data_IF_884293010278
#
_entry.id   IF_884293010278
#
_cell.length_a   1.000
_cell.length_b   1.000
_cell.length_c   1.000
_cell.angle_alpha   90.00
_cell.angle_beta   90.00
_cell.angle_gamma   90.00
#
_symmetry.space_group_name_H-M   'P 1'
#
loop_
_entity.id
_entity.type
_entity.pdbx_description
1 polymer ?
#
# COMPACT_ATOMS: atom_id res chain seq x y z
N UNK A 1 12.78 -12.69 -2.22
CA UNK A 1 12.15 -11.72 -2.85
C UNK A 1 10.56 -12.13 -1.56
N UNK A 2 10.11 -11.17 -0.87
CA UNK A 2 8.96 -10.79 0.02
C UNK A 2 7.88 -10.19 -0.93
N UNK A 3 6.81 -11.23 -0.47
CA UNK A 3 5.20 -10.86 -1.11
C UNK A 3 4.32 -11.00 0.19
N UNK A 4 3.35 -9.71 -0.54
CA UNK A 4 2.71 -8.94 0.53
C UNK A 4 1.34 -9.24 -0.22
N UNK A 5 -0.06 -9.06 0.75
CA UNK A 5 -1.24 -8.88 0.33
C UNK A 5 -1.98 -7.46 0.43
N UNK A 6 -2.46 -6.97 -0.62
CA UNK A 6 -3.14 -5.52 -0.23
C UNK A 6 -4.03 -5.84 -0.49
N UNK A 7 -4.61 -5.90 0.97
CA UNK A 7 -5.90 -5.92 1.26
C UNK A 7 -6.96 -4.82 1.10
N UNK A 8 -8.38 -5.56 0.36
CA UNK A 8 -8.95 -4.91 -0.36
C UNK A 8 -10.45 -4.40 0.77
N UNK A 9 -9.72 -3.25 1.37
CA UNK A 9 -10.47 -2.62 2.12
C UNK A 9 -11.82 -1.52 1.53
N UNK A 10 -11.78 -1.34 0.55
CA UNK A 10 -12.59 -0.86 -0.21
C UNK A 10 -13.12 -1.65 -1.39
N UNK A 11 -14.51 -1.30 -1.52
CA UNK A 11 -15.75 -2.37 -2.29
C UNK A 11 -14.69 -2.46 -3.65
N UNK A 12 -15.00 -3.58 -4.24
CA UNK A 12 -14.43 -3.89 -5.60
C UNK A 12 -13.13 -4.06 -6.14
N UNK A 13 -12.07 -3.80 -4.75
CA UNK A 13 -10.56 -4.32 -4.77
C UNK A 13 -9.91 -3.01 -5.45
N UNK A 14 -9.18 -3.02 -6.75
CA UNK A 14 -8.16 -2.58 -7.47
C UNK A 14 -8.91 -2.55 -9.05
N UNK A 15 -9.81 -3.22 -9.66
CA UNK A 15 -10.12 -2.91 -10.80
C UNK A 15 -11.45 -2.26 -10.86
N UNK A 16 -11.60 -1.24 -11.93
CA UNK A 16 -12.55 -0.21 -11.98
C UNK A 16 -13.71 -0.53 -13.53
N UNK A 17 -14.12 -1.86 -12.88
CA UNK A 17 -14.75 -2.18 -14.46
C UNK A 17 -15.75 -3.14 -13.35
N UNK A 18 -17.44 -2.70 -14.67
CA UNK A 18 -18.45 -3.48 -14.17
C UNK A 18 -18.21 -5.04 -14.70
N UNK A 19 -17.19 -5.36 -15.28
CA UNK A 19 -16.82 -6.99 -16.14
C UNK A 19 -16.45 -7.66 -14.68
N UNK A 20 -15.40 -6.65 -14.01
CA UNK A 20 -14.66 -7.48 -12.43
C UNK A 20 -15.71 -7.72 -11.75
N UNK A 21 -15.19 -9.11 -10.74
CA UNK A 21 -16.09 -9.07 -9.32
C UNK A 21 -16.96 -8.19 -8.39
N UNK A 22 -17.47 -7.74 -8.36
CA UNK A 22 -17.94 -6.73 -7.45
C UNK A 22 -18.69 -7.31 -6.07
N UNK A 23 -17.94 -6.68 -5.06
CA UNK A 23 -18.05 -7.03 -3.61
C UNK A 23 -18.14 -5.86 -2.80
N UNK A 24 -18.66 -6.13 -1.72
CA UNK A 24 -18.67 -5.12 -0.59
C UNK A 24 -17.37 -5.48 0.73
N UNK A 25 -16.43 -4.73 1.30
CA UNK A 25 -15.97 -4.77 1.94
C UNK A 25 -16.21 -5.80 3.18
N UNK A 26 -15.95 -6.71 4.04
CA UNK A 26 -16.60 -7.37 5.24
C UNK A 26 -15.02 -7.48 5.56
N UNK A 27 -14.78 -7.46 6.77
CA UNK A 27 -14.07 -8.11 7.79
C UNK A 27 -13.91 -9.94 7.61
N UNK A 28 -15.13 -10.67 7.44
CA UNK A 28 -14.92 -12.11 7.08
C UNK A 28 -14.72 -12.06 5.76
N UNK A 29 -14.42 -10.93 4.58
CA UNK A 29 -13.61 -11.36 3.67
C UNK A 29 -12.10 -10.75 3.74
N UNK A 30 -12.32 -10.49 4.12
CA UNK A 30 -10.55 -9.82 4.91
C UNK A 30 -9.77 -10.73 5.72
N UNK A 31 -10.55 -11.59 6.28
CA UNK A 31 -9.99 -12.35 7.24
C UNK A 31 -9.74 -14.20 6.33
N UNK A 32 -10.27 -13.97 5.53
CA UNK A 32 -10.51 -15.06 4.76
C UNK A 32 -9.38 -15.42 3.92
N UNK A 33 -8.80 -13.88 3.30
CA UNK A 33 -7.71 -13.12 2.49
C UNK A 33 -6.88 -13.67 3.36
N UNK A 34 -6.47 -12.79 4.29
CA UNK A 34 -5.00 -12.68 4.87
C UNK A 34 -4.96 -13.93 5.93
N UNK A 35 -5.92 -14.90 5.79
CA UNK A 35 -5.33 -16.23 6.74
C UNK A 35 -5.07 -17.13 5.65
N UNK A 36 -5.67 -16.93 4.14
CA UNK A 36 -5.00 -17.68 3.09
C UNK A 36 -4.01 -17.17 2.56
N UNK A 37 -3.40 -15.79 2.64
CA UNK A 37 -2.30 -15.45 2.30
C UNK A 37 -1.07 -16.09 3.32
N UNK A 38 -1.61 -16.10 4.36
CA UNK A 38 -0.47 -16.89 5.56
C UNK A 38 -0.55 -18.45 5.22
N UNK A 39 -1.67 -18.80 4.90
CA UNK A 39 -1.16 -20.25 4.65
C UNK A 39 -0.22 -20.45 3.38
N UNK A 40 -0.47 -19.97 2.65
CA UNK A 40 0.17 -19.62 1.45
C UNK A 40 1.98 -18.79 1.57
N UNK A 41 2.03 -19.04 2.69
CA UNK A 41 3.05 -18.05 3.11
C UNK A 41 3.90 -17.18 2.52
N UNK A 42 2.21 -15.61 2.57
CA UNK A 42 2.95 -14.43 2.12
C UNK A 42 3.67 -13.52 3.61
N UNK A 43 4.72 -13.01 3.24
CA UNK A 43 5.33 -12.01 4.39
C UNK A 43 4.38 -11.17 5.25
N UNK A 44 3.10 -10.14 4.31
CA UNK A 44 3.41 -9.37 4.82
C UNK A 44 1.45 -9.16 4.50
N UNK A 45 0.60 -8.71 4.78
CA UNK A 45 -0.79 -7.78 4.74
C UNK A 45 -0.48 -6.10 4.97
N UNK A 46 -1.04 -5.58 3.87
CA UNK A 46 -1.12 -3.99 4.09
C UNK A 46 -2.72 -3.96 3.46
N UNK A 47 -2.89 -2.54 4.53
CA UNK A 47 -4.52 -2.34 3.99
C UNK A 47 -3.90 -0.63 3.58
N UNK A 48 -4.59 -0.26 2.68
CA UNK A 48 -4.48 1.03 2.28
C UNK A 48 -5.19 1.76 3.25
N UNK A 49 -5.94 3.18 3.42
CA UNK A 49 -7.01 3.70 3.81
C UNK A 49 -7.37 4.86 2.74
N UNK A 50 -9.13 4.85 2.84
CA UNK A 50 -9.68 5.73 2.45
C UNK A 50 -11.04 6.09 2.97
N UNK A 51 -11.30 7.29 2.58
CA UNK A 51 -12.31 8.04 3.50
C UNK A 51 -13.28 8.14 2.77
N UNK A 52 -13.25 8.45 1.35
CA UNK A 52 -14.29 8.92 0.04
C UNK A 52 -13.92 8.64 -1.15
N UNK A 53 -14.85 7.47 -1.73
CA UNK A 53 -14.64 6.75 -2.85
C UNK A 53 -14.78 7.70 -4.32
N UNK A 54 -14.95 7.13 -6.01
CA UNK A 54 -15.11 7.70 -6.93
C UNK A 54 -16.41 7.46 -7.56
N UNK A 55 -16.88 7.00 -6.79
CA UNK A 55 -18.41 6.72 -7.57
C UNK A 55 -18.47 5.82 -8.63
N UNK A 56 -19.18 6.52 -9.85
CA UNK A 56 -19.40 5.62 -10.86
C UNK A 56 -20.35 4.38 -10.64
N UNK A 57 -20.74 3.66 -11.68
CA UNK A 57 -21.81 2.44 -11.75
C UNK A 57 -20.94 1.36 -11.22
N UNK A 58 -19.83 1.68 -10.78
CA UNK A 58 -18.83 0.16 -10.07
C UNK A 58 -19.07 0.67 -8.34
N UNK A 59 -19.95 2.52 -7.69
CA UNK A 59 -19.66 2.79 -6.25
C UNK A 59 -17.80 2.74 -5.87
N UNK A 60 -17.15 2.87 -6.87
CA UNK A 60 -15.59 2.43 -6.56
C UNK A 60 -14.93 3.35 -5.48
N UNK A 61 -14.68 2.45 -4.88
CA UNK A 61 -14.57 2.76 -2.92
C UNK A 61 -15.09 3.49 -2.38
N UNK A 62 -16.77 3.70 -2.98
CA UNK A 62 -17.67 4.57 -1.89
C UNK A 62 -18.05 3.38 -0.48
N UNK A 63 -17.51 2.29 -0.38
CA UNK A 63 -17.82 1.61 0.50
C UNK A 63 -16.17 0.88 1.24
N UNK A 64 -15.74 1.55 2.35
CA UNK A 64 -14.85 0.94 2.84
C UNK A 64 -14.54 0.89 4.63
N UNK A 65 -14.16 -0.19 4.93
CA UNK A 65 -13.39 0.04 6.22
C UNK A 65 -12.49 0.54 6.64
N UNK A 66 -12.22 0.91 7.98
CA UNK A 66 -11.33 1.49 8.82
C UNK A 66 -9.93 0.63 8.54
N UNK A 67 -8.18 1.37 8.71
CA UNK A 67 -7.87 0.31 8.08
C UNK A 67 -6.68 -0.33 9.45
N UNK A 68 -6.64 0.72 10.57
CA UNK A 68 -6.23 0.57 11.95
C UNK A 68 -6.87 -0.28 12.57
N UNK A 69 -8.74 -0.07 12.78
CA UNK A 69 -9.49 -0.75 13.53
C UNK A 69 -9.71 -2.71 12.32
N UNK A 70 -9.33 -2.58 11.21
CA UNK A 70 -9.65 -3.75 10.10
C UNK A 70 -8.50 -4.44 10.81
N UNK A 71 -7.04 -4.01 10.53
CA UNK A 71 -5.82 -4.92 10.60
C UNK A 71 -5.46 -5.43 12.51
N UNK A 72 -6.56 -4.30 13.44
CA UNK A 72 -6.07 -4.98 14.51
C UNK A 72 -6.84 -6.45 14.96
N UNK A 73 -7.94 -6.55 14.06
CA UNK A 73 -8.78 -7.81 14.33
C UNK A 73 -7.79 -8.98 13.11
N UNK A 74 -7.31 -8.39 12.12
CA UNK A 74 -6.44 -9.35 11.51
C UNK A 74 -5.74 -9.73 11.90
N UNK A 75 -4.94 -9.16 12.86
CA UNK A 75 -3.88 -9.51 14.08
C UNK A 75 -4.16 -10.23 15.03
N UNK A 76 -5.15 -10.56 15.34
CA UNK A 76 -5.91 -11.15 16.23
C UNK A 76 -5.83 -12.97 15.66
N UNK A 77 -6.63 -12.56 14.61
CA UNK A 77 -6.75 -14.07 13.85
C UNK A 77 -5.78 -14.64 13.03
N UNK A 78 -4.31 -14.07 12.82
CA UNK A 78 -3.54 -14.99 12.02
C UNK A 78 -1.81 -15.02 13.46
N UNK A 79 -1.11 -15.67 12.74
CA UNK A 79 0.01 -15.94 14.01
C UNK A 79 1.48 -15.57 13.43
N UNK A 80 1.78 -15.64 11.78
CA UNK A 80 3.00 -15.29 11.54
C UNK A 80 3.08 -13.73 10.37
N UNK A 81 1.67 -13.69 9.82
CA UNK A 81 2.40 -12.73 8.54
C UNK A 81 1.86 -11.29 9.37
N UNK A 82 3.19 -10.81 8.74
CA UNK A 82 3.60 -9.35 9.02
C UNK A 82 2.16 -8.56 9.09
N UNK A 83 1.84 -7.23 9.76
CA UNK A 83 0.39 -6.61 9.83
C UNK A 83 0.92 -5.15 9.37
N UNK A 84 0.54 -4.67 8.30
CA UNK A 84 0.72 -2.88 8.16
C UNK A 84 -0.69 -2.19 7.91
N UNK A 85 -0.82 -1.35 8.92
CA UNK A 85 -1.84 -0.39 8.80
C UNK A 85 -1.42 0.72 8.04
N UNK A 86 -2.39 1.47 7.59
CA UNK A 86 -2.22 2.96 6.91
C UNK A 86 -2.96 3.79 7.92
N UNK A 87 -2.36 5.05 8.01
CA UNK A 87 -2.42 6.19 8.90
C UNK A 87 -2.51 7.51 7.85
N UNK A 88 -3.65 8.29 7.80
CA UNK A 88 -3.77 8.97 6.97
C UNK A 88 -3.08 9.98 7.78
N UNK A 89 -2.19 10.80 7.94
CA UNK A 89 -1.88 11.63 9.48
C UNK A 89 -2.65 12.56 9.63
N UNK A 90 -3.52 13.42 8.46
CA UNK A 90 -4.56 14.10 8.64
C UNK A 90 -5.26 13.98 9.36
N UNK A 91 -5.69 12.78 10.07
CA UNK A 91 -7.37 12.34 10.32
C UNK A 91 -6.79 11.79 12.27
N UNK A 92 -5.20 11.46 12.26
CA UNK A 92 -5.29 10.95 13.75
C UNK A 92 -4.23 11.73 14.23
N UNK A 93 -4.42 12.15 15.24
CA UNK A 93 -2.73 12.66 16.30
C UNK A 93 -1.92 12.05 16.61
N UNK A 94 -0.72 12.21 16.29
CA UNK A 94 0.58 11.17 16.76
C UNK A 94 0.66 10.23 17.31
N UNK A 95 -0.10 10.74 18.60
CA UNK A 95 -0.16 10.29 20.05
C UNK A 95 -0.99 9.17 19.99
N UNK A 96 -2.37 9.55 18.99
CA UNK A 96 -3.00 8.17 19.47
C UNK A 96 -2.69 7.59 18.41
N UNK A 97 -2.31 7.49 17.17
CA UNK A 97 -1.49 6.78 16.38
C UNK A 97 -0.37 5.44 16.90
N UNK A 98 0.44 6.25 17.88
CA UNK A 98 1.22 5.76 18.86
C UNK A 98 0.98 4.84 19.26
N UNK A 99 -0.63 4.94 20.40
CA UNK A 99 -0.87 4.40 21.27
C UNK A 99 -1.61 2.96 20.35
N UNK A 100 -2.65 3.10 19.09
CA UNK A 100 -2.95 2.00 18.84
C UNK A 100 -2.10 1.50 18.08
N UNK A 101 -0.76 1.79 17.53
CA UNK A 101 0.17 0.71 17.31
C UNK A 101 0.45 0.28 18.18
N UNK A 102 0.90 0.36 19.44
CA UNK A 102 1.06 -0.47 20.51
C UNK A 102 0.72 -1.45 21.01
N UNK A 103 -1.27 -0.70 20.80
CA UNK A 103 -2.29 -2.11 20.95
C UNK A 103 -1.94 -2.98 20.22
N UNK A 104 -2.12 -2.96 19.02
CA UNK A 104 -2.17 -3.81 17.74
C UNK A 104 -0.84 -4.73 17.89
N UNK A 105 0.29 -4.27 18.31
CA UNK A 105 1.50 -4.50 18.34
C UNK A 105 1.63 -5.79 19.84
N UNK A 106 0.32 -5.78 20.58
CA UNK A 106 0.61 -6.83 22.00
C UNK A 106 -0.50 -7.82 21.45
N UNK A 107 -1.76 -7.13 20.67
CA UNK A 107 -2.49 -8.20 19.82
C UNK A 107 -1.80 -9.07 18.94
N UNK A 108 -0.89 -8.58 18.27
CA UNK A 108 0.13 -9.49 17.38
C UNK A 108 1.27 -10.06 17.64
N UNK A 109 1.91 -10.19 19.10
CA UNK A 109 3.11 -9.92 19.14
C UNK A 109 3.53 -9.75 18.77
N UNK A 110 3.63 -8.57 18.41
CA UNK A 110 5.46 -7.73 17.60
C UNK A 110 5.43 -8.00 16.19
N UNK A 111 4.03 -8.05 15.53
CA UNK A 111 4.35 -8.32 14.05
C UNK A 111 3.12 -7.16 13.57
N UNK A 112 3.44 -6.07 13.72
CA UNK A 112 2.57 -4.98 13.46
C UNK A 112 3.92 -3.66 12.84
N UNK A 113 3.28 -2.97 11.91
CA UNK A 113 3.80 -1.76 11.54
C UNK A 113 2.63 -0.89 10.83
N UNK A 114 3.39 0.35 10.48
CA UNK A 114 2.84 1.66 10.01
C UNK A 114 2.96 2.44 8.67
N UNK A 115 2.07 2.07 7.80
CA UNK A 115 2.27 2.55 6.74
C UNK A 115 2.04 4.45 6.36
N UNK A 116 2.93 5.86 6.71
CA UNK A 116 2.29 6.88 7.05
C UNK A 116 2.01 7.69 5.59
N UNK A 117 0.99 7.67 5.13
CA UNK A 117 0.49 8.95 3.97
C UNK A 117 -0.43 10.04 4.40
N UNK A 118 0.19 10.91 3.38
CA UNK A 118 -0.12 11.91 3.88
C UNK A 118 -1.44 12.93 3.60
N UNK A 119 -1.60 12.32 2.60
CA UNK A 119 -3.00 12.29 1.88
C UNK A 119 -2.84 13.19 0.32
N UNK A 120 -3.53 12.76 -0.55
CA UNK A 120 -3.73 13.86 -2.17
C UNK A 120 -4.97 13.87 -2.10
N UNK A 121 -6.29 13.36 -1.75
CA UNK A 121 -7.44 13.22 -2.14
C UNK A 121 -8.35 14.39 -1.42
N UNK A 122 -8.22 15.88 -1.39
CA UNK A 122 -8.68 16.85 -0.88
C UNK A 122 -10.23 16.42 -0.07
N UNK A 123 -11.07 16.68 -0.63
CA UNK A 123 -12.24 15.58 -0.42
C UNK A 123 -12.46 14.56 0.18
N UNK A 124 -11.81 13.47 0.75
CA UNK A 124 -11.23 12.84 2.17
C UNK A 124 -11.91 13.70 3.11
N UNK A 125 -10.70 15.13 3.63
CA UNK A 125 -10.71 15.96 4.31
C UNK A 125 -11.64 16.73 4.58
N UNK A 126 -12.01 17.34 3.30
CA UNK A 126 -13.15 18.38 3.50
C UNK A 126 -14.21 18.14 4.10
N UNK A 127 -14.50 16.83 3.44
CA UNK A 127 -16.13 16.39 4.01
C UNK A 127 -15.94 16.07 6.22
N UNK A 128 -15.29 15.99 6.48
CA UNK A 128 -15.11 16.21 7.85
C UNK A 128 -14.75 17.63 8.47
N UNK A 129 -13.96 18.50 7.81
CA UNK A 129 -13.94 20.13 8.08
C UNK A 129 -12.49 20.02 8.66
N UNK A 130 -11.84 19.13 8.21
CA UNK A 130 -9.87 19.16 8.92
C UNK A 130 -9.07 18.85 7.65
N UNK A 131 -9.57 19.42 6.43
CA UNK A 131 -8.42 19.87 5.20
C UNK A 131 -8.15 21.28 5.82
N UNK A 132 -6.65 21.16 5.93
CA UNK A 132 -5.67 22.61 6.43
C UNK A 132 -5.82 23.77 5.46
N UNK A 133 -6.33 23.77 4.43
CA UNK A 133 -5.93 24.52 2.93
C UNK A 133 -4.68 24.03 2.00
N UNK A 134 -4.72 24.53 0.69
CA UNK A 134 -4.15 24.02 -0.27
C UNK A 134 -2.86 24.43 0.15
N UNK A 135 -1.92 25.26 1.05
CA UNK A 135 -0.44 25.57 1.48
C UNK A 135 -0.25 23.77 1.78
N UNK A 136 -0.80 23.11 2.74
CA UNK A 136 -0.48 21.65 2.60
C UNK A 136 0.28 21.08 1.45
N UNK A 137 -0.50 21.04 1.03
CA UNK A 137 0.23 20.61 -0.15
C UNK A 137 1.98 20.42 -0.40
N UNK A 138 2.62 21.63 -0.21
CA UNK A 138 3.88 22.34 -0.24
C UNK A 138 4.60 21.95 1.11
N UNK A 139 4.12 21.58 2.45
CA UNK A 139 4.37 21.64 3.64
C UNK A 139 4.29 20.52 4.18
N UNK A 140 3.24 18.87 3.37
CA UNK A 140 3.28 17.99 4.20
C UNK A 140 4.06 17.06 4.33
N UNK A 141 5.25 16.81 3.87
CA UNK A 141 6.27 16.22 4.50
C UNK A 141 7.15 17.18 5.39
N UNK A 142 7.25 18.06 5.48
CA UNK A 142 7.81 18.53 7.00
C UNK A 142 6.56 18.30 8.47
N UNK A 143 5.27 18.84 8.04
CA UNK A 143 3.96 18.08 8.89
C UNK A 143 4.16 16.33 9.14
N UNK A 144 4.68 15.70 7.93
CA UNK A 144 4.63 14.13 8.32
C UNK A 144 6.21 14.04 9.21
N UNK A 145 7.13 14.95 9.31
CA UNK A 145 8.55 14.93 9.59
C UNK A 145 8.52 15.13 11.02
N UNK A 146 7.82 16.41 11.43
CA UNK A 146 6.90 16.19 12.70
C UNK A 146 6.40 15.08 13.46
N UNK A 147 5.49 14.45 12.89
CA UNK A 147 4.68 13.46 13.14
C UNK A 147 5.33 11.87 13.60
N UNK A 148 6.39 11.82 12.33
CA UNK A 148 7.31 10.81 12.86
C UNK A 148 8.01 11.49 13.83
N UNK A 149 8.59 11.79 14.21
CA UNK A 149 9.68 12.39 15.13
C UNK A 149 9.01 12.21 16.58
N UNK A 150 7.32 12.27 16.53
CA UNK A 150 6.52 12.46 17.95
C UNK A 150 6.18 10.95 18.42
N UNK A 151 5.72 10.10 16.71
CA UNK A 151 5.99 8.98 17.11
C UNK A 151 7.27 7.98 17.81
N UNK A 152 7.83 8.45 17.35
CA UNK A 152 9.53 7.69 17.81
C UNK A 152 10.05 8.05 19.05
N UNK A 153 9.35 9.04 19.23
CA UNK A 153 9.54 9.75 21.26
C UNK A 153 8.93 8.93 21.86
N UNK A 154 7.46 8.42 21.40
CA UNK A 154 6.63 7.94 22.17
C UNK A 154 6.88 6.43 22.53
N UNK A 155 7.06 6.14 20.99
CA UNK A 155 7.44 3.93 20.82
C UNK A 155 9.03 4.01 21.19
N UNK A 156 9.96 4.71 21.29
CA UNK A 156 11.08 4.93 21.98
C UNK A 156 11.35 5.13 23.77
N UNK A 157 11.03 6.07 23.90
CA UNK A 157 11.13 6.26 25.67
C UNK A 157 9.80 6.17 26.16
N UNK A 158 8.51 6.24 25.75
CA UNK A 158 7.41 6.37 26.15
C UNK A 158 6.83 7.90 26.04
N UNK A 159 7.61 8.81 25.81
CA UNK A 159 7.37 10.28 26.74
C UNK A 159 7.52 11.11 25.11
N UNK A 160 7.08 12.22 24.77
CA UNK A 160 7.38 13.11 23.93
C UNK A 160 7.20 14.47 24.59
N UNK A 161 8.37 15.71 24.70
CA UNK A 161 7.69 17.00 24.83
C UNK A 161 8.38 17.90 23.53
N UNK A 162 7.93 16.99 22.57
CA UNK A 162 8.31 17.77 21.02
C UNK A 162 7.68 18.66 20.91
N UNK A 163 8.45 20.04 20.49
CA UNK A 163 8.02 21.32 20.07
C UNK A 163 8.19 21.88 18.69
N UNK A 164 7.34 21.75 17.14
CA UNK A 164 7.59 22.25 16.21
C UNK A 164 6.51 23.34 15.82
N UNK A 165 6.83 22.95 14.56
CA UNK A 165 5.10 24.19 13.49
C UNK A 165 3.87 23.56 13.61
N UNK A 166 3.60 22.05 13.56
CA UNK A 166 2.54 21.44 13.70
C UNK A 166 2.07 21.06 14.66
N UNK A 167 2.91 20.58 15.48
CA UNK A 167 2.65 19.90 16.89
C UNK A 167 3.14 20.36 17.64
N UNK A 168 2.44 20.29 19.12
CA UNK A 168 3.30 20.99 20.30
C UNK A 168 2.72 19.94 21.35
N UNK A 169 3.70 18.69 22.03
CA UNK A 169 3.39 17.70 23.19
C UNK A 169 3.70 18.59 24.23
N UNK A 170 3.38 18.41 25.63
CA UNK A 170 3.82 18.69 26.76
C UNK A 170 3.84 17.82 27.78
N UNK A 171 4.44 16.78 28.09
CA UNK A 171 4.99 15.83 28.61
C UNK A 171 3.41 14.15 28.40
N UNK A 172 3.62 14.44 27.10
CA UNK A 172 2.72 13.63 26.16
C UNK A 172 3.34 12.03 26.62
N UNK A 173 2.63 11.22 27.03
CA UNK A 173 3.19 9.57 27.33
C UNK A 173 2.14 8.30 26.17
N UNK A 174 2.72 7.51 25.89
CA UNK A 174 2.25 5.99 25.95
C UNK A 174 3.15 5.24 26.45
N UNK A 175 2.26 4.63 27.06
CA UNK A 175 2.40 2.87 28.38
C UNK A 175 1.35 2.49 27.67
N UNK A 176 1.69 0.30 27.82
CA UNK A 176 2.83 0.45 27.15
C UNK A 176 3.24 0.83 25.61
N UNK A 177 4.54 0.55 25.74
CA UNK A 177 5.50 0.60 24.05
C UNK A 177 5.34 -0.44 23.67
N UNK A 178 5.49 -0.47 21.77
CA UNK A 178 5.59 -1.62 21.93
C UNK A 178 6.74 -2.36 21.88
N UNK A 179 6.73 -3.62 21.67
CA UNK A 179 7.45 -4.77 22.08
C UNK A 179 8.53 -5.14 21.27
N UNK A 180 8.71 -4.68 20.11
CA UNK A 180 9.84 -4.44 19.11
C UNK A 180 9.56 -3.36 18.48
N UNK A 181 10.90 -2.72 17.94
CA UNK A 181 10.91 -1.27 17.49
C UNK A 181 10.02 -1.50 15.87
N UNK A 182 9.10 -0.57 16.00
CA UNK A 182 8.13 -0.24 15.33
C UNK A 182 8.39 -0.01 13.48
N UNK A 183 8.05 -1.10 12.64
CA UNK A 183 8.44 -0.36 10.93
C UNK A 183 7.42 0.45 10.52
N UNK A 184 8.35 1.46 9.86
CA UNK A 184 7.51 2.70 9.15
C UNK A 184 7.42 2.27 7.72
N UNK A 185 6.47 2.20 7.00
CA UNK A 185 6.27 2.41 5.31
C UNK A 185 6.09 3.53 5.31
N UNK A 186 6.41 3.33 4.03
CA UNK A 186 6.12 5.41 3.33
C UNK A 186 6.15 5.11 1.51
N UNK A 187 4.96 6.06 1.00
CA UNK A 187 4.39 6.16 -0.44
C UNK A 187 5.27 6.46 -1.13
N UNK A 188 6.17 7.76 -0.93
CA UNK A 188 6.07 8.89 -1.12
C UNK A 188 7.06 8.63 -2.41
N UNK A 189 7.02 8.16 -4.05
CA UNK A 189 7.61 8.85 -5.05
C UNK A 189 8.05 10.27 -5.32
N UNK A 190 7.96 11.49 -4.78
CA UNK A 190 8.37 12.56 -4.83
C UNK A 190 9.91 12.36 -4.57
N UNK A 191 10.51 13.71 -5.07
CA UNK A 191 11.86 14.05 -4.38
C UNK A 191 11.93 14.18 -2.84
N UNK A 192 10.72 14.93 -2.61
CA UNK A 192 10.47 15.16 -0.80
C UNK A 192 9.82 13.88 -0.51
N UNK A 193 9.36 13.05 -0.86
CA UNK A 193 8.77 11.62 -0.04
C UNK A 193 9.85 10.92 -0.29
N UNK A 194 10.71 10.81 -1.25
CA UNK A 194 12.02 9.82 -1.47
C UNK A 194 13.25 10.22 -0.14
N UNK A 195 13.71 11.23 0.03
CA UNK A 195 14.18 11.68 1.26
C UNK A 195 13.49 11.62 2.60
N UNK A 196 12.79 11.73 2.63
CA UNK A 196 11.47 11.58 3.70
C UNK A 196 11.79 9.90 4.12
N UNK A 197 11.25 8.79 3.02
CA UNK A 197 11.74 7.56 3.05
C UNK A 197 12.81 6.95 3.60
N UNK A 198 13.66 7.65 3.43
CA UNK A 198 15.25 7.21 3.09
C UNK A 198 15.84 7.90 4.95
N UNK A 199 15.27 8.63 5.43
CA UNK A 199 15.73 9.12 6.64
C UNK A 199 14.73 8.46 7.81
N UNK A 200 13.44 7.91 7.29
CA UNK A 200 12.30 7.86 8.39
C UNK A 200 11.31 5.96 8.22
N UNK A 201 11.92 5.95 7.04
CA UNK A 201 11.05 5.03 6.68
C UNK A 201 11.99 3.33 6.48
N UNK A 202 11.76 2.43 6.74
CA UNK A 202 11.95 0.70 6.57
C UNK A 202 12.09 0.65 5.15
N UNK A 203 10.92 0.67 4.52
CA UNK A 203 10.44 0.30 3.25
C UNK A 203 9.39 1.52 2.68
N UNK A 204 9.94 1.82 1.32
CA UNK A 204 9.48 3.15 0.39
C UNK A 204 8.79 1.75 -0.41
N UNK A 205 6.92 1.93 -0.43
CA UNK A 205 6.12 1.41 -1.44
C UNK A 205 6.21 2.19 -2.92
N UNK A 206 6.31 1.68 -4.13
CA UNK A 206 6.17 2.30 -4.80
C UNK A 206 5.18 1.27 -5.89
N UNK A 207 4.62 2.25 -7.14
CA UNK A 207 4.18 1.54 -8.28
C UNK A 207 5.00 0.59 -9.20
N UNK A 208 4.50 -0.39 -9.49
CA UNK A 208 4.82 -0.96 -10.76
C UNK A 208 4.12 -0.55 -11.83
N UNK A 209 4.59 -0.61 -13.05
CA UNK A 209 4.53 0.44 -14.58
C UNK A 209 3.86 -0.68 -15.71
N UNK A 210 2.75 -0.18 -15.99
CA UNK A 210 2.56 -0.96 -17.37
C UNK A 210 1.82 -2.21 -17.46
N UNK A 211 1.72 -3.12 -18.76
CA UNK A 211 1.23 -4.33 -18.39
C UNK A 211 2.66 -5.24 -18.48
N UNK A 212 2.86 -6.58 -18.21
CA UNK A 212 4.13 -7.61 -18.37
C UNK A 212 5.30 -6.58 -18.91
N UNK A 213 5.53 -5.63 -17.74
CA UNK A 213 6.43 -4.77 -17.53
C UNK A 213 7.39 -4.77 -16.64
N UNK A 214 7.88 -5.88 -15.73
CA UNK A 214 8.12 -6.03 -14.78
C UNK A 214 9.28 -5.46 -13.96
N UNK A 215 10.28 -5.20 -14.84
CA UNK A 215 11.09 -4.26 -14.42
C UNK A 215 11.10 -2.40 -14.86
N UNK A 216 9.65 -2.38 -15.17
CA UNK A 216 10.18 -0.32 -15.45
C UNK A 216 9.84 0.18 -14.29
N UNK A 217 9.96 -0.10 -13.14
CA UNK A 217 10.31 0.65 -12.17
C UNK A 217 11.11 1.09 -11.38
N UNK A 218 12.59 -0.09 -11.86
CA UNK A 218 13.88 0.22 -11.75
C UNK A 218 14.43 2.11 -11.52
N UNK A 219 14.00 2.54 -12.20
CA UNK A 219 14.79 3.99 -12.33
C UNK A 219 13.84 4.34 -10.60
N UNK A 220 12.80 4.03 -10.22
CA UNK A 220 11.71 4.79 -8.92
C UNK A 220 12.79 3.78 -7.65
N UNK A 221 13.28 2.50 -8.55
CA UNK A 221 14.28 2.04 -6.93
C UNK A 221 15.37 2.39 -6.90
N UNK A 222 15.79 2.59 -7.95
CA UNK A 222 17.24 3.36 -8.30
C UNK A 222 17.26 4.55 -7.51
N UNK A 223 16.50 5.62 -8.00
CA UNK A 223 16.17 6.83 -7.04
C UNK A 223 16.10 6.48 -5.12
N UNK A 224 15.47 5.32 -4.70
CA UNK A 224 15.50 5.68 -3.39
C UNK A 224 16.48 5.15 -2.54
N UNK A 225 17.00 3.91 -3.77
CA UNK A 225 18.52 3.55 -2.88
C UNK A 225 19.32 4.65 -3.13
N UNK A 226 19.72 5.46 -4.00
CA UNK A 226 20.48 6.42 -4.19
C UNK A 226 20.30 7.57 -2.59
N UNK A 227 18.64 7.74 -2.36
CA UNK A 227 18.43 8.88 -1.62
C UNK A 227 18.87 8.04 0.06
N UNK A 228 18.78 7.13 -0.02
CA UNK A 228 18.82 5.81 1.51
C UNK A 228 20.77 5.93 1.74
N UNK A 229 21.16 5.58 0.37
CA UNK A 229 22.66 5.84 1.22
C UNK A 229 23.44 7.17 0.92
N UNK A 230 22.41 8.32 1.09
CA UNK A 230 23.01 10.10 1.63
C UNK A 230 22.94 9.80 3.25
N UNK A 231 21.68 8.76 3.10
CA UNK A 231 22.06 8.74 5.03
C UNK A 231 22.60 7.82 5.89
N UNK A 232 23.35 7.41 5.10
CA UNK A 232 23.46 6.05 5.65
C UNK A 232 22.46 4.68 6.29
N UNK A 233 21.30 4.59 5.19
CA UNK A 233 20.40 3.38 5.29
C UNK A 233 20.25 2.66 4.59
N UNK A 234 19.75 1.46 4.84
CA UNK A 234 19.38 0.66 3.42
C UNK A 234 17.57 0.69 3.85
N UNK A 235 16.98 1.31 2.65
CA UNK A 235 15.58 1.62 2.76
C UNK A 235 15.23 0.64 1.41
N UNK A 236 14.55 -0.60 1.12
CA UNK A 236 14.40 -0.94 0.19
C UNK A 236 12.83 -0.55 -0.17
N UNK A 237 12.87 -1.15 -1.22
CA UNK A 237 11.34 -1.03 -2.18
C UNK A 237 10.15 -2.32 -1.88
N UNK A 238 8.76 -2.11 -1.54
CA UNK A 238 8.08 -2.63 -2.04
C UNK A 238 7.05 -2.58 -2.98
N UNK A 239 7.33 -3.14 -4.44
CA UNK A 239 6.38 -2.78 -5.51
C UNK A 239 4.88 -3.21 -5.63
N UNK A 240 3.84 -2.76 -6.09
CA UNK A 240 2.59 -3.08 -6.07
C UNK A 240 2.55 -3.50 -7.83
N UNK A 241 2.14 -4.67 -7.78
CA UNK A 241 1.36 -5.44 -9.02
C UNK A 241 0.08 -5.80 -8.87
N UNK A 242 -0.40 -5.52 -9.92
CA UNK A 242 -1.72 -6.76 -9.48
C UNK A 242 -1.54 -7.98 -10.58
N UNK A 243 -1.45 -8.91 -10.33
CA UNK A 243 -1.96 -9.99 -11.21
C UNK A 243 -3.28 -10.62 -11.97
N UNK A 244 -3.53 -11.12 -12.79
CA UNK A 244 -4.43 -11.54 -13.68
C UNK A 244 -3.66 -12.61 -14.42
N UNK A 245 -4.26 -13.63 -13.90
CA UNK A 245 -2.90 -15.23 -14.20
C UNK A 245 -4.15 -15.91 -14.67
N UNK A 246 -4.00 -16.85 -16.27
CA UNK A 246 -4.71 -18.38 -15.64
C UNK A 246 -4.04 -19.43 -16.82
N UNK A 247 -4.15 -20.48 -17.15
CA UNK A 247 -3.71 -21.67 -17.49
C UNK A 247 -3.15 -21.20 -18.87
N UNK A 248 -3.14 -20.61 -19.27
CA UNK A 248 -2.57 -19.78 -20.61
C UNK A 248 -2.43 -18.40 -20.80
N UNK A 249 -1.41 -17.94 -21.45
CA UNK A 249 -1.25 -16.44 -22.05
C UNK A 249 -2.53 -15.77 -22.49
N UNK A 250 -3.28 -16.45 -23.30
CA UNK A 250 -4.18 -15.95 -23.93
C UNK A 250 -5.40 -15.74 -23.37
N UNK A 251 -5.63 -16.98 -22.27
CA UNK A 251 -6.43 -17.05 -21.51
C UNK A 251 -6.31 -15.71 -19.92
N UNK A 252 -5.37 -15.75 -19.74
CA UNK A 252 -5.54 -14.51 -18.91
C UNK A 252 -5.56 -13.02 -19.63
N UNK A 253 -5.05 -13.45 -20.79
CA UNK A 253 -5.04 -11.85 -21.44
C UNK A 253 -6.56 -11.46 -21.88
N UNK A 254 -7.58 -12.49 -22.14
CA UNK A 254 -8.96 -12.67 -22.59
C UNK A 254 -9.34 -12.00 -21.47
N UNK A 255 -9.41 -12.54 -20.20
CA UNK A 255 -9.51 -11.77 -18.69
C UNK A 255 -9.15 -10.69 -18.69
N UNK A 256 -7.99 -10.16 -18.73
CA UNK A 256 -7.36 -8.68 -19.15
C UNK A 256 -8.75 -7.48 -19.88
N UNK A 257 -8.44 -8.12 -21.37
CA UNK A 257 -9.38 -7.34 -21.97
C UNK A 257 -10.84 -7.56 -21.54
N UNK A 258 -11.65 -8.54 -21.05
CA UNK A 258 -12.46 -8.51 -20.80
C UNK A 258 -13.20 -7.01 -19.62
N UNK A 259 -11.75 -7.17 -18.39
CA UNK A 259 -12.29 -6.25 -17.59
C UNK A 259 -11.88 -4.61 -18.41
N UNK A 260 -10.64 -4.56 -19.23
CA UNK A 260 -10.79 -3.14 -19.78
C UNK A 260 -12.29 -2.88 -20.76
N UNK A 261 -12.76 -4.15 -20.97
CA UNK A 261 -14.25 -3.85 -21.87
C UNK A 261 -15.05 -3.05 -20.96
N UNK A 262 -15.06 -3.54 -19.69
CA UNK A 262 -16.31 -2.88 -18.79
C UNK A 262 -15.73 -1.88 -17.96
N UNK A 263 -15.00 -1.27 -18.00
CA UNK A 263 -14.27 0.41 -17.63
C UNK A 263 -15.28 1.17 -17.15
N UNK A 264 -15.19 1.37 -16.04
CA UNK A 264 -16.39 2.44 -15.18
C UNK A 264 -16.16 4.19 -15.77
N UNK A 265 -15.98 4.22 -16.68
CA UNK A 265 -15.41 5.73 -17.36
C UNK A 265 -16.06 6.63 -16.17
N UNK A 266 -17.12 6.79 -15.77
CA UNK A 266 -17.40 8.04 -14.44
C UNK A 266 -16.86 8.13 -13.36
N UNK A 267 -16.46 6.58 -12.94
CA UNK A 267 -15.18 6.62 -11.77
C UNK A 267 -14.22 6.93 -12.63
N UNK A 268 -13.57 6.32 -13.44
CA UNK A 268 -12.70 7.17 -13.85
C UNK A 268 -11.77 8.20 -13.98
N UNK A 269 -12.99 9.29 -14.43
CA UNK A 269 -13.19 10.90 -14.82
C UNK A 269 -13.14 11.45 -13.87
N UNK A 270 -13.85 10.63 -12.27
CA UNK A 270 -13.81 11.76 -11.18
C UNK A 270 -12.41 11.09 -10.50
N UNK A 271 -11.84 9.80 -10.44
CA UNK A 271 -10.29 9.71 -10.17
C UNK A 271 -9.43 10.68 -10.85
N UNK A 272 -9.49 10.82 -12.31
CA UNK A 272 -8.92 11.86 -13.25
C UNK A 272 -8.58 12.89 -12.72
N UNK A 273 -9.70 13.64 -12.55
CA UNK A 273 -9.95 15.18 -12.09
C UNK A 273 -9.63 15.75 -10.80
N UNK A 274 -9.87 14.48 -9.37
CA UNK A 274 -9.14 14.97 -8.25
C UNK A 274 -7.33 14.77 -7.87
N UNK A 275 -7.34 13.84 -8.85
CA UNK A 275 -5.77 13.42 -8.82
C UNK A 275 -4.76 14.86 -9.77
N UNK A 276 -5.89 15.13 -10.49
CA UNK A 276 -5.04 16.80 -11.07
C UNK A 276 -5.04 18.16 -9.86
N UNK A 277 -5.80 17.80 -9.05
CA UNK A 277 -6.36 19.01 -7.74
C UNK A 277 -4.68 19.22 -6.99
N UNK A 278 -3.92 17.98 -7.20
CA UNK A 278 -2.17 18.23 -6.36
C UNK A 278 -1.64 19.18 -7.97
N UNK A 279 -1.57 20.19 -7.81
CA UNK A 279 -0.71 20.69 -8.82
C UNK A 279 1.03 20.69 -8.55
N UNK A 280 1.23 20.65 -7.36
CA UNK A 280 2.89 20.39 -6.31
C UNK A 280 3.42 18.79 -6.51
N UNK A 281 2.38 18.05 -7.00
CA UNK A 281 2.99 16.65 -7.28
C UNK A 281 3.98 16.57 -8.37
N UNK A 282 5.35 16.07 -8.65
CA UNK A 282 5.93 15.93 -9.74
C UNK A 282 5.71 14.82 -10.96
N UNK A 283 5.89 14.57 -12.14
CA UNK A 283 5.33 13.77 -13.11
C UNK A 283 5.29 12.38 -12.44
N UNK A 284 6.20 11.92 -11.50
CA UNK A 284 6.52 10.48 -11.13
C UNK A 284 6.09 9.95 -10.32
N UNK A 285 5.05 10.67 -9.50
CA UNK A 285 4.20 10.11 -8.22
C UNK A 285 3.41 8.95 -8.74
N UNK A 286 3.13 8.76 -7.43
CA UNK A 286 1.39 7.43 -7.34
C UNK A 286 0.83 8.17 -7.83
N UNK A 287 0.06 9.45 -7.69
CA UNK A 287 -1.05 10.13 -7.75
C UNK A 287 -0.93 10.48 -9.46
N UNK A 288 -0.19 10.84 -10.03
CA UNK A 288 0.20 10.97 -11.43
C UNK A 288 -0.06 10.37 -12.02
N UNK A 289 0.54 8.76 -11.67
CA UNK A 289 0.63 7.30 -12.52
C UNK A 289 -1.04 6.89 -12.46
N UNK A 290 -1.88 7.03 -11.30
CA UNK A 290 -3.00 7.19 -11.00
C UNK A 290 -4.31 7.48 -11.69
N UNK A 291 -3.59 8.58 -12.61
CA UNK A 291 -4.67 9.41 -13.29
C UNK A 291 -4.01 9.41 -14.64
N UNK A 292 -3.30 8.30 -15.13
CA UNK A 292 -2.86 8.48 -16.67
C UNK A 292 -4.02 7.65 -17.34
N UNK A 293 -4.81 8.38 -18.49
CA UNK A 293 -5.90 8.19 -19.00
C UNK A 293 -5.87 6.73 -20.08
N UNK A 294 -4.50 6.54 -19.81
CA UNK A 294 -4.63 5.23 -20.90
C UNK A 294 -4.51 3.80 -20.51
N UNK A 295 -4.73 3.61 -19.22
CA UNK A 295 -5.19 2.17 -19.19
C UNK A 295 -5.75 2.17 -17.63
N UNK A 296 -6.52 3.26 -17.20
CA UNK A 296 -6.77 3.30 -15.80
C UNK A 296 -7.73 2.43 -15.32
N UNK A 297 -8.10 1.48 -15.51
CA UNK A 297 -8.84 0.28 -15.00
C UNK A 297 -8.70 -0.18 -14.12
N UNK A 298 -7.40 -0.25 -13.41
CA UNK A 298 -6.78 -0.68 -12.08
C UNK A 298 -6.35 0.70 -11.80
N UNK A 299 -6.33 1.36 -11.80
CA UNK A 299 -5.57 2.69 -11.59
C UNK A 299 -4.17 2.91 -11.73
N UNK A 300 -4.25 2.40 -12.93
CA UNK A 300 -2.30 2.26 -13.62
C UNK A 300 -1.47 1.84 -13.07
N UNK A 301 -1.60 0.53 -12.08
CA UNK A 301 -1.10 0.14 -11.01
C UNK A 301 -0.11 -1.19 -12.68
N UNK A 302 1.13 -1.38 -12.08
CA UNK A 302 1.63 -2.24 -12.64
C UNK A 302 0.82 -3.69 -13.00
N UNK A 303 0.47 -4.13 -14.10
CA UNK A 303 -0.09 -5.33 -14.32
C UNK A 303 0.84 -6.35 -14.70
N UNK A 304 0.55 -7.82 -14.28
CA UNK A 304 1.21 -9.24 -14.68
C UNK A 304 -0.03 -10.20 -15.42
N UNK A 305 0.43 -10.03 -16.30
CA UNK A 305 -0.84 -10.49 -17.45
C UNK A 305 -0.20 -11.65 -17.76
N UNK A 306 -0.85 -13.19 -17.45
CA UNK A 306 -0.34 -14.35 -18.10
C UNK A 306 -0.55 -15.73 -17.65
N UNK A 307 0.22 -16.92 -18.16
CA UNK A 307 -0.06 -18.05 -17.56
C UNK A 307 0.70 -17.91 -16.19
N UNK A 308 0.80 -19.41 -15.66
CA UNK A 308 1.19 -19.24 -14.20
C UNK A 308 2.60 -19.03 -14.13
N UNK A 309 3.26 -20.11 -15.25
CA UNK A 309 5.19 -20.05 -15.43
C UNK A 309 5.37 -18.80 -15.67
N UNK A 310 4.28 -17.82 -16.86
CA UNK A 310 4.45 -16.52 -17.11
C UNK A 310 4.93 -15.66 -15.89
N UNK A 311 3.51 -15.64 -15.17
CA UNK A 311 4.00 -14.72 -14.26
C UNK A 311 4.83 -15.16 -13.27
N UNK A 312 5.35 -16.59 -12.65
CA UNK A 312 5.87 -16.65 -12.18
C UNK A 312 7.66 -16.14 -12.26
N UNK A 313 7.98 -16.09 -13.96
CA UNK A 313 9.32 -15.34 -14.54
C UNK A 313 8.96 -13.81 -14.13
N UNK A 314 8.55 -13.65 -14.67
CA UNK A 314 7.86 -12.19 -14.64
C UNK A 314 8.41 -11.57 -12.93
N UNK A 315 7.97 -11.99 -12.25
CA UNK A 315 8.01 -11.53 -10.64
C UNK A 315 9.71 -11.78 -10.57
N UNK A 316 10.14 -13.30 -10.84
CA UNK A 316 11.90 -13.49 -10.84
C UNK A 316 12.60 -12.15 -11.38
N UNK A 317 12.15 -11.73 -12.63
CA UNK A 317 12.55 -10.16 -13.40
C UNK A 317 12.30 -8.76 -12.51
N UNK A 318 11.43 -9.31 -11.83
CA UNK A 318 11.45 -8.18 -10.40
C UNK A 318 12.19 -8.44 -9.24
N UNK A 319 12.69 -9.44 -9.05
CA UNK A 319 13.54 -9.95 -7.96
C UNK A 319 14.76 -9.88 -8.39
N UNK A 320 15.08 -9.47 -9.62
CA UNK A 320 16.19 -8.59 -9.77
C UNK A 320 16.87 -7.42 -10.41
N UNK A 321 15.62 -7.08 -9.82
CA UNK A 321 16.05 -5.05 -9.82
C UNK A 321 16.68 -4.72 -8.26
N UNK A 322 17.95 -4.24 -8.31
CA UNK A 322 18.45 -3.74 -7.29
C UNK A 322 17.04 -2.49 -6.06
N UNK A 323 17.35 -2.89 -4.96
CA UNK A 323 16.44 -2.60 -4.06
C UNK A 323 15.06 -3.07 -4.11
N UNK A 324 14.83 -3.66 -4.82
CA UNK A 324 13.30 -4.18 -4.85
C UNK A 324 13.39 -5.88 -3.65
N UNK A 325 12.91 -5.12 -2.58
CA UNK A 325 13.17 -5.95 -1.40
C UNK A 325 11.84 -7.14 -1.25
N UNK A 326 10.44 -6.66 -1.98
CA UNK A 326 8.78 -7.49 -2.48
C UNK A 326 8.39 -6.77 -3.07
N UNK A 327 6.95 -7.13 -3.43
CA UNK A 327 6.34 -7.57 -4.07
C UNK A 327 4.85 -7.12 -2.92
N UNK A 328 4.00 -5.98 -3.44
CA UNK A 328 2.71 -6.11 -2.97
C UNK A 328 1.48 -6.53 -3.68
N UNK A 329 0.74 -7.89 -3.37
CA UNK A 329 -0.02 -8.15 -5.05
C UNK A 329 -1.44 -7.93 -4.74
N UNK A 330 -2.29 -7.37 -5.40
CA UNK A 330 -3.45 -7.60 -5.80
C UNK A 330 -3.79 -8.85 -6.92
N UNK A 331 -5.17 -8.81 -6.92
CA UNK A 331 -5.49 -10.00 -7.63
C UNK A 331 -7.50 -9.62 -8.12
N UNK A 332 -7.24 -9.99 -9.55
CA UNK A 332 -8.81 -9.78 -9.62
C UNK A 332 -9.69 -10.29 -8.67
N UNK A 333 -9.92 -11.73 -8.61
CA UNK A 333 -10.36 -12.37 -7.13
C UNK A 333 -9.33 -12.57 -6.62
N UNK A 334 -9.61 -12.33 -4.93
CA UNK A 334 -8.88 -12.39 -4.12
C UNK A 334 -8.39 -13.76 -3.72
N UNK A 335 -9.40 -13.88 -3.19
CA UNK A 335 -9.91 -15.94 -2.56
C UNK A 335 -8.56 -16.52 -3.67
N UNK A 336 -9.18 -16.63 -4.77
CA UNK A 336 -8.76 -17.77 -5.86
C UNK A 336 -7.82 -17.00 -6.41
N UNK A 337 -7.19 -16.06 -6.69
CA UNK A 337 -6.05 -15.13 -7.26
C UNK A 337 -4.74 -16.02 -6.33
N UNK A 338 -4.96 -16.07 -4.79
CA UNK A 338 -3.89 -16.04 -3.63
C UNK A 338 -3.85 -17.70 -3.82
N UNK A 339 -4.51 -18.31 -3.64
CA UNK A 339 -4.63 -20.11 -3.88
C UNK A 339 -4.28 -20.48 -5.14
N UNK A 340 -4.31 -19.27 -6.25
CA UNK A 340 -4.08 -20.08 -7.36
C UNK A 340 -2.47 -19.57 -7.06
N UNK A 341 -1.97 -18.46 -7.11
CA UNK A 341 -0.78 -18.15 -6.70
C UNK A 341 0.20 -18.86 -5.85
N UNK A 342 -0.35 -19.20 -4.64
CA UNK A 342 0.05 -20.27 -3.68
C UNK A 342 0.50 -21.75 -4.25
N UNK A 343 -0.43 -22.32 -4.95
CA UNK A 343 -0.24 -23.16 -5.58
C UNK A 343 0.06 -23.63 -6.98
N UNK A 344 -0.12 -22.88 -7.77
CA UNK A 344 0.31 -22.90 -9.58
C UNK A 344 1.12 -22.45 -9.79
N UNK A 345 1.48 -20.62 -9.13
CA UNK A 345 2.92 -19.71 -9.06
C UNK A 345 3.54 -19.54 -8.47
N UNK A 346 3.90 -19.38 -6.99
CA UNK A 346 4.67 -19.51 -6.00
C UNK A 346 5.86 -20.26 -6.06
N UNK A 347 5.39 -21.72 -6.53
CA UNK A 347 6.39 -22.90 -6.72
C UNK A 347 6.85 -22.81 -7.62
N UNK A 348 7.00 -22.24 -8.49
CA UNK A 348 7.52 -21.94 -10.18
C UNK A 348 8.86 -20.60 -9.53
N UNK A 349 8.77 -20.11 -9.03
CA UNK A 349 9.40 -18.85 -8.39
C UNK A 349 10.85 -19.23 -8.18
N UNK A 350 11.88 -18.71 -8.73
CA UNK A 350 13.42 -18.75 -8.42
C UNK A 350 13.57 -18.15 -7.39
N UNK A 351 12.99 -16.77 -6.81
CA UNK A 351 13.60 -16.04 -6.00
C UNK A 351 12.66 -15.99 -4.52
N UNK A 352 11.84 -17.15 -4.40
CA UNK A 352 10.90 -18.02 -3.32
C UNK A 352 11.47 -19.73 -3.25
N UNK A 353 13.10 -19.74 -2.87
CA UNK A 353 13.14 -21.14 -2.80
C UNK A 353 12.71 -21.78 -1.82
N UNK A 354 12.19 -21.14 -0.74
CA UNK A 354 11.78 -21.97 0.24
C UNK A 354 10.27 -23.28 0.01
N UNK A 355 10.07 -23.00 -1.20
CA UNK A 355 8.75 -23.88 -2.02
C UNK A 355 10.07 -24.96 -1.88
N UNK A 356 11.03 -25.01 -2.75
CA UNK A 356 11.66 -25.97 -3.05
C UNK A 356 12.07 -27.17 -2.09
N UNK A 357 11.96 -27.17 -0.82
CA UNK A 357 11.82 -28.54 -0.03
C UNK A 357 10.87 -28.96 0.73
#
# INVERSE_FOLDING_TARGET
MKIGVFVPIGNNGWLISTHAPQYMPTFELNKAIVQKAEHYHFDFALSMIKLRGFGGKTEFWDHNLESFTLMAGLAAVTSRIQIYATAATLTLPPAIVARMAATIDSISGGRFGVNLVTGWQKPEYEQMGIWPGDDYFSRRYDYLTEYVQVLRDLWGTGKSDFKGDFFTMNDCRVSPQPSVPMKVICAGQSDAGMAFSARYADFNFCFGKGVNTPTAFAPTAARMKQAAEQTGRDVGSYVLFMVIADETDDAARAKWEHYKAGADEEALSWLTEQSQKDTRSGTDTNVRQMADPTSAVNINMGTLVGSYASVARMLDEVASVPGAEGVLLTFDDFLSGIETFGERIQPLMQCRPIYLR
#
